data_IF_717103026790
#
_entry.id   IF_717103026790
#
_cell.length_a   1.000
_cell.length_b   1.000
_cell.length_c   1.000
_cell.angle_alpha   90.00
_cell.angle_beta   90.00
_cell.angle_gamma   90.00
#
_symmetry.space_group_name_H-M   'P 1'
#
loop_
_entity.id
_entity.type
_entity.pdbx_description
1 polymer ?
#
# COMPACT_ATOMS: atom_id res chain seq x y z
N UNK A 1 -12.11 -21.72 5.74
CA UNK A 1 -13.50 -20.57 6.01
C UNK A 1 -12.32 -19.17 6.03
N UNK A 2 -12.31 -17.98 5.42
CA UNK A 2 -11.53 -16.74 5.61
C UNK A 2 -12.43 -15.98 6.27
N UNK A 3 -13.55 -16.40 6.00
CA UNK A 3 -14.60 -14.97 6.56
C UNK A 3 -14.58 -14.72 8.34
N UNK A 4 -14.46 -15.34 9.01
CA UNK A 4 -14.50 -15.13 10.91
C UNK A 4 -13.24 -14.17 10.78
N UNK A 5 -11.98 -14.46 10.24
CA UNK A 5 -10.64 -13.94 10.39
C UNK A 5 -10.67 -12.48 9.65
N UNK A 6 -11.68 -12.07 8.60
CA UNK A 6 -11.87 -10.92 7.57
C UNK A 6 -12.51 -10.02 8.67
N UNK A 7 -13.51 -10.99 9.49
CA UNK A 7 -14.65 -9.67 10.04
C UNK A 7 -13.92 -9.06 11.50
N UNK A 8 -12.89 -10.30 11.83
CA UNK A 8 -12.11 -9.75 13.35
C UNK A 8 -11.24 -8.60 12.64
N UNK A 9 -10.63 -8.85 11.15
CA UNK A 9 -9.65 -8.16 11.34
C UNK A 9 -10.13 -6.48 10.65
N UNK A 10 -11.69 -6.34 10.39
CA UNK A 10 -12.21 -5.44 10.09
C UNK A 10 -12.59 -4.90 11.21
N UNK A 11 -12.63 -4.98 12.37
CA UNK A 11 -13.39 -4.63 13.90
C UNK A 11 -11.75 -4.14 14.22
N UNK A 12 -10.41 -4.62 14.09
CA UNK A 12 -9.39 -4.10 14.58
C UNK A 12 -8.80 -3.10 14.05
N UNK A 13 -9.02 -3.40 12.64
CA UNK A 13 -8.90 -1.90 11.50
C UNK A 13 -9.39 -0.89 12.18
N UNK A 14 -10.83 -0.69 12.32
CA UNK A 14 -11.76 0.06 12.41
C UNK A 14 -11.20 0.56 14.25
N UNK A 15 -10.63 -0.10 14.91
CA UNK A 15 -10.22 0.06 16.37
C UNK A 15 -9.01 1.15 16.21
N UNK A 16 -7.91 0.37 15.41
CA UNK A 16 -6.87 0.86 15.36
C UNK A 16 -6.04 2.45 14.35
N UNK A 17 -6.92 2.39 12.86
CA UNK A 17 -7.39 3.73 12.14
C UNK A 17 -8.47 3.63 12.26
N UNK A 18 -9.09 4.75 13.33
CA UNK A 18 -10.50 5.32 13.53
C UNK A 18 -10.88 6.33 12.28
N UNK A 19 -10.29 6.88 11.41
CA UNK A 19 -10.02 8.03 10.83
C UNK A 19 -10.64 7.17 9.09
N UNK A 20 -11.78 7.73 8.81
CA UNK A 20 -12.24 7.57 7.24
C UNK A 20 -11.43 7.66 5.99
N UNK A 21 -11.39 6.21 5.31
CA UNK A 21 -10.50 6.79 4.06
C UNK A 21 -9.32 6.80 4.12
N UNK A 22 -8.66 5.84 5.12
CA UNK A 22 -7.33 5.78 5.00
C UNK A 22 -7.48 3.95 4.46
N UNK A 23 -8.43 3.20 5.52
CA UNK A 23 -8.36 1.45 4.81
C UNK A 23 -9.72 1.40 4.78
N UNK A 24 -9.75 0.52 3.44
CA UNK A 24 -10.97 -0.23 3.62
C UNK A 24 -10.97 -1.11 3.49
N UNK A 25 -11.64 -1.75 3.80
CA UNK A 25 -11.60 -3.83 3.78
C UNK A 25 -12.94 -4.15 3.00
N UNK A 26 -13.10 -5.13 2.13
CA UNK A 26 -13.90 -5.24 0.83
C UNK A 26 -14.01 -6.87 0.95
N UNK A 27 -15.40 -7.39 0.57
CA UNK A 27 -15.45 -8.57 0.05
C UNK A 27 -16.38 -8.71 -1.24
N UNK A 28 -15.91 -9.46 -2.55
CA UNK A 28 -17.00 -9.82 -3.15
C UNK A 28 -17.18 -11.24 -3.56
N UNK A 29 -18.83 -11.28 -3.77
CA UNK A 29 -18.82 -12.84 -3.85
C UNK A 29 -18.64 -12.81 -5.49
N UNK A 30 -17.49 -13.60 -5.95
CA UNK A 30 -17.16 -14.03 -7.21
C UNK A 30 -18.06 -14.84 -7.68
N UNK A 31 -19.10 -15.59 -7.21
CA UNK A 31 -20.41 -16.44 -7.86
C UNK A 31 -21.51 -15.77 -8.40
N UNK A 32 -21.52 -14.75 -7.19
CA UNK A 32 -22.79 -13.32 -8.12
C UNK A 32 -22.20 -12.43 -9.07
N UNK A 33 -20.86 -12.19 -8.67
CA UNK A 33 -20.40 -10.88 -9.95
C UNK A 33 -18.90 -11.77 -10.88
N UNK A 34 -19.48 -12.37 -11.72
CA UNK A 34 -18.22 -12.71 -12.56
C UNK A 34 -18.00 -11.87 -13.60
N UNK A 35 -18.05 -10.31 -13.35
CA UNK A 35 -17.42 -9.33 -14.50
C UNK A 35 -16.59 -9.32 -13.41
N UNK A 36 -16.65 -8.74 -12.14
CA UNK A 36 -15.33 -8.29 -10.82
C UNK A 36 -14.38 -9.73 -11.18
N UNK A 37 -14.83 -10.89 -10.84
CA UNK A 37 -13.62 -11.98 -11.01
C UNK A 37 -13.02 -11.85 -12.20
N UNK A 38 -13.67 -11.97 -13.49
CA UNK A 38 -13.05 -12.13 -14.83
C UNK A 38 -12.29 -10.43 -15.02
N UNK A 39 -12.49 -9.60 -14.86
CA UNK A 39 -11.80 -8.09 -14.73
C UNK A 39 -10.85 -8.13 -13.79
N UNK A 40 -10.49 -9.05 -12.51
CA UNK A 40 -9.43 -8.88 -11.64
C UNK A 40 -8.59 -9.94 -11.70
N UNK A 41 -8.94 -11.30 -12.95
CA UNK A 41 -8.06 -12.28 -13.13
C UNK A 41 -8.32 -13.08 -11.44
N UNK A 42 -9.57 -13.31 -10.94
CA UNK A 42 -9.62 -13.87 -10.25
C UNK A 42 -9.75 -15.95 -10.27
N UNK A 43 -9.12 -16.27 -10.44
CA UNK A 43 -9.34 -17.68 -10.75
C UNK A 43 -8.99 -18.80 -9.81
N UNK A 44 -8.94 -18.35 -8.16
CA UNK A 44 -8.78 -19.22 -7.20
C UNK A 44 -9.92 -18.26 -5.86
N UNK A 45 -10.42 -19.14 -4.85
CA UNK A 45 -10.54 -18.65 -3.85
C UNK A 45 -10.07 -19.01 -2.64
N UNK A 46 -9.75 -18.68 -1.44
CA UNK A 46 -9.77 -16.75 -1.47
C UNK A 46 -8.73 -16.11 -2.35
N UNK A 47 -8.84 -15.35 -3.07
CA UNK A 47 -7.49 -14.62 -3.42
C UNK A 47 -7.68 -12.93 -2.94
N UNK A 48 -6.56 -12.58 -2.53
CA UNK A 48 -6.19 -11.03 -1.53
C UNK A 48 -5.63 -10.59 -2.68
N UNK A 49 -6.24 -9.25 -3.20
CA UNK A 49 -5.64 -8.18 -3.51
C UNK A 49 -5.75 -6.97 -3.23
N UNK A 50 -4.38 -6.20 -3.31
CA UNK A 50 -4.80 -4.85 -2.65
C UNK A 50 -4.59 -3.84 -3.84
N UNK A 51 -5.51 -2.48 -3.41
CA UNK A 51 -5.47 -1.27 -4.03
C UNK A 51 -5.24 -0.30 -3.35
N UNK A 52 -4.74 0.48 -4.34
CA UNK A 52 -4.19 2.04 -3.73
C UNK A 52 -4.68 2.84 -4.67
N UNK A 53 -5.78 3.76 -4.06
CA UNK A 53 -5.58 4.88 -4.54
C UNK A 53 -6.82 5.09 -6.11
N UNK A 54 -7.65 3.61 -5.68
CA UNK A 54 -8.57 3.03 -6.84
C UNK A 54 -7.29 2.05 -7.77
N UNK A 55 -6.26 1.61 -7.59
CA UNK A 55 -5.42 0.95 -8.73
C UNK A 55 -4.98 -0.27 -8.36
N UNK A 56 -5.37 -1.71 -8.71
CA UNK A 56 -5.05 -2.78 -8.17
C UNK A 56 -3.32 -3.37 -7.98
N UNK A 57 -2.65 -3.07 -6.65
CA UNK A 57 -1.35 -3.72 -7.14
C UNK A 57 -1.02 -4.78 -8.18
N UNK A 58 0.25 -4.94 -8.33
CA UNK A 58 0.57 -6.19 -8.55
C UNK A 58 0.94 -7.24 -8.21
N UNK A 59 0.92 -7.08 -6.80
CA UNK A 59 1.25 -8.05 -5.91
C UNK A 59 -0.05 -8.57 -5.07
N UNK A 60 -0.57 -9.76 -5.26
CA UNK A 60 -1.18 -10.24 -4.34
C UNK A 60 -0.98 -10.96 -2.60
N UNK A 61 -1.44 -10.62 -1.84
CA UNK A 61 -1.14 -11.23 -0.52
C UNK A 61 -0.52 -12.63 -0.39
N UNK A 62 -0.04 -12.87 0.28
CA UNK A 62 0.57 -14.48 0.19
C UNK A 62 1.10 -14.94 1.50
N UNK A 63 1.07 -14.10 2.59
CA UNK A 63 1.50 -14.55 4.14
C UNK A 63 0.48 -14.58 4.68
N UNK A 64 0.72 -15.12 6.19
CA UNK A 64 -0.04 -15.90 7.06
C UNK A 64 -1.63 -15.53 6.81
N UNK A 65 -2.33 -16.43 7.04
CA UNK A 65 -4.10 -16.04 7.03
C UNK A 65 -4.30 -16.38 8.68
N UNK A 66 -4.10 -15.20 9.58
CA UNK A 66 -4.31 -14.75 10.37
C UNK A 66 -4.37 -13.46 10.75
N UNK A 67 -5.39 -13.00 11.84
CA UNK A 67 -5.70 -11.60 11.61
C UNK A 67 -4.41 -10.77 12.09
N UNK A 68 -3.56 -11.33 12.95
CA UNK A 68 -2.37 -10.17 12.98
C UNK A 68 -1.06 -10.27 12.08
N UNK A 69 -1.84 -11.20 11.56
CA UNK A 69 -0.75 -11.44 9.66
C UNK A 69 -0.72 -10.42 8.68
N UNK A 70 -2.31 -10.26 9.00
CA UNK A 70 -3.33 -9.20 8.08
C UNK A 70 -2.74 -8.18 8.50
N UNK A 71 -2.94 -7.67 9.59
CA UNK A 71 -2.93 -6.26 10.55
C UNK A 71 -1.61 -6.00 10.31
N UNK A 72 -0.57 -6.43 10.73
CA UNK A 72 0.96 -6.45 10.32
C UNK A 72 1.36 -5.84 8.75
N UNK A 73 0.77 -6.73 7.85
CA UNK A 73 0.73 -6.21 6.49
C UNK A 73 -0.04 -5.31 6.19
N UNK A 74 -1.07 -4.72 6.27
CA UNK A 74 -1.66 -3.57 6.55
C UNK A 74 -1.38 -2.61 6.73
N UNK A 75 -0.58 -2.17 8.09
CA UNK A 75 0.37 -1.05 9.06
C UNK A 75 1.47 -1.37 7.91
N UNK A 76 2.01 -1.98 7.23
CA UNK A 76 3.51 -2.06 6.79
C UNK A 76 2.73 -1.32 5.35
N UNK A 77 1.24 -1.43 5.12
CA UNK A 77 1.08 -0.84 3.30
C UNK A 77 0.75 0.38 3.67
N UNK A 78 0.74 1.30 4.70
CA UNK A 78 -0.25 2.18 5.27
C UNK A 78 1.15 3.29 5.53
N UNK A 79 2.48 3.10 5.51
CA UNK A 79 3.91 3.97 6.22
C UNK A 79 4.05 4.17 4.97
N UNK A 80 4.62 5.47 4.87
CA UNK A 80 5.26 6.23 3.99
C UNK A 80 6.27 5.28 2.99
N UNK A 81 6.53 5.01 1.95
CA UNK A 81 7.61 4.45 1.04
C UNK A 81 8.52 5.65 0.62
N UNK A 82 8.43 7.12 0.99
CA UNK A 82 9.23 7.86 0.40
C UNK A 82 10.42 7.90 1.93
N UNK A 83 12.10 7.80 1.65
CA UNK A 83 13.10 8.42 2.45
C UNK A 83 12.78 9.63 1.97
N UNK A 84 12.88 10.32 3.61
CA UNK A 84 13.26 11.83 3.57
C UNK A 84 14.60 12.12 4.09
N UNK A 85 15.54 12.71 2.66
CA UNK A 85 16.18 13.83 3.10
C UNK A 85 16.64 14.74 3.82
N UNK A 86 17.11 15.26 4.39
CA UNK A 86 17.31 16.34 5.62
C UNK A 86 18.57 17.25 5.28
N UNK A 87 19.65 16.36 5.06
CA UNK A 87 20.81 16.95 4.65
C UNK A 87 22.27 15.90 3.75
N UNK A 88 22.56 16.87 2.57
CA UNK A 88 23.66 15.53 1.96
C UNK A 88 24.06 14.84 2.28
N UNK A 89 24.28 14.55 3.43
CA UNK A 89 25.25 13.37 3.42
C UNK A 89 24.16 12.29 3.57
N UNK A 90 23.08 12.44 3.89
CA UNK A 90 21.85 11.66 3.41
C UNK A 90 21.77 10.62 2.40
N UNK A 91 22.41 11.17 1.06
CA UNK A 91 22.71 10.96 0.04
C UNK A 91 23.62 9.45 0.22
N UNK A 92 24.61 10.01 1.09
CA UNK A 92 25.65 8.88 1.29
C UNK A 92 25.18 7.40 1.62
N UNK A 93 23.81 7.12 2.18
CA UNK A 93 23.29 6.17 2.64
C UNK A 93 23.05 5.10 1.93
N UNK A 94 22.46 5.79 0.22
CA UNK A 94 21.67 5.12 -0.32
C UNK A 94 22.93 4.24 -1.39
N UNK A 95 21.83 3.39 -1.54
CA UNK A 95 23.06 1.79 -2.34
C UNK A 95 22.94 2.07 -3.91
N UNK A 96 23.58 2.51 -4.44
CA UNK A 96 24.17 2.89 -5.57
C UNK A 96 23.65 1.66 -6.71
N UNK A 97 23.52 -0.04 -6.00
CA UNK A 97 22.82 -1.00 -6.78
C UNK A 97 21.34 -0.76 -6.89
N UNK A 98 20.61 -0.14 -6.02
CA UNK A 98 19.01 -0.07 -6.05
C UNK A 98 19.29 0.46 -7.01
N UNK A 99 17.65 1.28 -7.98
CA UNK A 99 16.98 2.30 -8.63
C UNK A 99 16.15 3.16 -7.36
N UNK A 100 16.59 4.46 -7.20
CA UNK A 100 15.96 5.43 -6.36
C UNK A 100 15.49 6.40 -7.62
N UNK A 101 14.14 6.59 -7.25
CA UNK A 101 13.53 8.12 -7.93
C UNK A 101 13.77 9.60 -6.54
N UNK A 102 14.54 10.61 -6.90
CA UNK A 102 14.87 11.68 -5.85
C UNK A 102 13.85 12.65 -6.39
N UNK A 103 12.72 13.19 -5.89
CA UNK A 103 12.43 14.13 -5.74
C UNK A 103 13.14 15.27 -5.00
N UNK A 104 13.04 16.37 -5.59
CA UNK A 104 12.91 17.64 -4.58
C UNK A 104 11.81 18.96 -4.94
N UNK A 105 11.69 18.99 -3.59
CA UNK A 105 10.46 19.64 -3.38
C UNK A 105 10.49 21.33 -2.58
N UNK A 106 9.86 22.32 -2.87
CA UNK A 106 9.29 23.62 -1.92
C UNK A 106 9.04 23.01 -0.73
N UNK A 107 7.94 22.55 -1.30
CA UNK A 107 7.16 22.27 0.54
C UNK A 107 6.42 20.96 0.15
N UNK A 108 6.42 20.26 1.33
CA UNK A 108 5.91 18.76 1.27
C UNK A 108 4.21 19.05 1.11
N UNK A 109 3.38 20.11 1.66
CA UNK A 109 2.54 20.28 1.26
C UNK A 109 1.94 20.50 -0.30
N UNK A 110 2.43 20.49 -1.11
CA UNK A 110 2.85 21.12 -2.70
C UNK A 110 2.25 20.16 -3.27
N UNK A 111 1.49 20.33 -3.97
CA UNK A 111 0.56 19.24 -5.19
C UNK A 111 1.71 18.41 -5.91
N UNK A 112 2.72 18.84 -6.12
CA UNK A 112 3.63 18.20 -6.37
C UNK A 112 4.27 17.12 -5.68
N UNK A 113 4.09 17.08 -4.58
CA UNK A 113 5.18 16.49 -3.59
C UNK A 113 3.97 15.51 -2.88
N UNK A 114 2.26 16.18 -3.59
CA UNK A 114 1.25 14.83 -2.56
C UNK A 114 1.30 13.73 -4.29
N UNK A 115 1.32 14.30 -5.15
CA UNK A 115 0.83 13.06 -6.46
C UNK A 115 2.93 12.54 -6.70
N UNK A 116 3.81 13.06 -6.01
CA UNK A 116 5.14 11.98 -5.79
C UNK A 116 4.88 10.92 -4.94
N UNK A 117 3.95 11.39 -3.53
CA UNK A 117 3.59 10.30 -2.90
C UNK A 117 2.56 9.53 -3.28
N UNK A 118 2.04 9.36 -4.05
CA UNK A 118 0.72 8.62 -4.44
C UNK A 118 1.51 7.44 -5.38
N UNK A 119 2.70 8.56 -6.36
CA UNK A 119 3.28 7.65 -7.30
C UNK A 119 4.19 6.14 -6.45
N UNK A 120 4.86 6.97 -5.51
CA UNK A 120 6.06 6.37 -4.71
C UNK A 120 5.15 5.23 -3.44
N UNK A 121 4.07 5.18 -3.43
CA UNK A 121 2.58 4.47 -2.85
C UNK A 121 2.95 3.64 -3.85
N UNK A 122 2.48 3.57 -5.19
CA UNK A 122 2.05 2.51 -5.78
C UNK A 122 2.95 1.78 -6.56
N UNK A 123 4.14 2.12 -6.61
CA UNK A 123 5.41 1.65 -7.07
C UNK A 123 6.39 1.39 -6.10
N UNK A 124 5.84 1.21 -4.57
CA UNK A 124 6.94 1.22 -3.72
C UNK A 124 7.79 -0.44 -3.65
N UNK A 125 7.20 -1.52 -4.76
CA UNK A 125 7.59 -2.72 -4.85
C UNK A 125 8.60 -2.92 -5.54
N UNK A 126 8.44 -1.51 -6.64
CA UNK A 126 9.19 -1.88 -7.98
C UNK A 126 11.02 -0.46 -7.54
N UNK A 127 10.99 0.33 -7.05
CA UNK A 127 11.68 1.61 -7.08
C UNK A 127 11.49 1.95 -5.43
N UNK A 128 12.67 2.72 -5.06
CA UNK A 128 12.96 3.47 -4.21
C UNK A 128 12.61 5.14 -4.02
N UNK A 129 11.82 5.67 -3.21
CA UNK A 129 11.55 7.07 -3.42
C UNK A 129 12.23 7.71 -2.36
N UNK A 130 12.97 8.59 -2.80
CA UNK A 130 13.75 9.60 -2.00
C UNK A 130 12.97 10.97 -2.17
N UNK A 131 12.70 11.72 -0.98
CA UNK A 131 12.15 13.25 -1.16
C UNK A 131 13.16 13.97 -0.82
N UNK A 132 13.69 15.79 -0.72
CA UNK A 132 14.17 16.48 0.42
C UNK A 132 13.32 17.68 0.00
N UNK A 133 12.94 18.35 1.27
CA UNK A 133 12.82 19.65 1.09
C UNK A 133 13.66 20.90 1.39
N UNK A 134 13.39 22.13 0.63
CA UNK A 134 13.94 23.29 1.25
C UNK A 134 13.84 23.76 2.54
#
# INVERSE_FOLDING_TARGET
MLDPIYNELADKITKEFPQSGVIAIGKVDCDSDNAISTKYNVNKYPTLKLFRHGIMTKREYRGARQVDAFFDFIRKQIESSIMKLSTPSDLITIDSKKRYIIGHFDDENSENYRTFTKVASLLRDECNFVASTN
#
